data_IF_519889521887
#
_entry.id   IF_519889521887
#
_cell.length_a   1.000
_cell.length_b   1.000
_cell.length_c   1.000
_cell.angle_alpha   90.00
_cell.angle_beta   90.00
_cell.angle_gamma   90.00
#
_symmetry.space_group_name_H-M   'P 1'
#
loop_
_entity.id
_entity.type
_entity.pdbx_description
1 polymer ?
#
# COMPACT_ATOMS: atom_id res chain seq x y z
N UNK A 1 25.15 15.94 -48.93
CA UNK A 1 26.46 16.49 -49.15
C UNK A 1 27.19 15.33 -48.60
N UNK A 2 28.66 15.45 -48.95
CA UNK A 2 29.63 13.90 -48.71
C UNK A 2 30.13 14.15 -47.28
N UNK A 3 31.24 13.25 -47.47
CA UNK A 3 32.16 12.87 -46.39
C UNK A 3 32.13 13.03 -44.92
N UNK A 4 32.48 11.76 -44.17
CA UNK A 4 33.64 11.65 -43.04
C UNK A 4 33.63 11.47 -41.17
N UNK A 5 34.07 10.87 -40.76
CA UNK A 5 35.40 9.84 -40.91
C UNK A 5 34.51 8.75 -39.42
N UNK A 6 34.38 7.49 -39.31
CA UNK A 6 35.26 6.19 -39.50
C UNK A 6 36.17 6.47 -37.84
N UNK A 7 36.52 5.11 -38.00
CA UNK A 7 36.75 4.40 -36.31
C UNK A 7 35.94 3.94 -35.35
N UNK A 8 35.36 2.83 -34.66
CA UNK A 8 36.83 1.36 -35.16
C UNK A 8 35.96 0.26 -34.91
N UNK A 9 36.58 -0.56 -35.56
CA UNK A 9 36.34 -1.71 -35.51
C UNK A 9 37.78 -2.69 -35.38
N UNK A 10 38.54 -3.26 -34.99
CA UNK A 10 39.82 -3.73 -35.22
C UNK A 10 39.70 -5.07 -34.40
N UNK A 11 39.41 -6.13 -34.78
CA UNK A 11 39.32 -7.12 -34.39
C UNK A 11 39.39 -8.17 -35.49
N UNK A 12 38.71 -7.84 -36.65
CA UNK A 12 38.31 -9.40 -37.44
C UNK A 12 39.56 -9.65 -38.69
N UNK A 13 40.83 -8.66 -38.91
CA UNK A 13 41.81 -8.68 -39.64
C UNK A 13 42.94 -10.20 -39.59
N UNK A 14 42.82 -10.44 -38.01
CA UNK A 14 43.64 -11.39 -37.51
C UNK A 14 43.74 -13.07 -37.77
N UNK A 15 42.05 -12.93 -37.73
CA UNK A 15 42.15 -14.41 -38.35
C UNK A 15 41.80 -14.79 -39.41
N UNK A 16 42.27 -14.24 -40.81
CA UNK A 16 42.48 -14.23 -42.13
C UNK A 16 44.09 -14.76 -42.58
N UNK A 17 44.49 -14.32 -41.95
CA UNK A 17 46.44 -14.80 -41.75
C UNK A 17 47.03 -15.69 -41.41
N UNK A 18 46.03 -16.43 -40.16
CA UNK A 18 46.96 -17.11 -39.73
C UNK A 18 45.87 -18.72 -40.62
N UNK A 19 44.70 -18.62 -41.24
CA UNK A 19 43.82 -19.30 -41.98
C UNK A 19 44.69 -19.80 -42.96
N UNK A 20 45.24 -18.75 -43.80
CA UNK A 20 46.33 -19.14 -45.16
C UNK A 20 47.27 -19.59 -45.04
N UNK A 21 48.09 -19.74 -43.84
CA UNK A 21 49.09 -19.48 -43.05
C UNK A 21 49.52 -21.76 -42.94
N UNK A 22 48.15 -21.39 -42.32
CA UNK A 22 47.78 -23.54 -41.95
C UNK A 22 47.56 -24.36 -43.37
N UNK A 23 46.71 -23.63 -44.34
CA UNK A 23 46.77 -23.98 -45.34
C UNK A 23 47.65 -24.62 -46.30
N UNK A 24 48.76 -23.93 -46.13
CA UNK A 24 50.24 -23.94 -46.80
C UNK A 24 50.77 -25.40 -46.01
N UNK A 25 50.94 -25.28 -44.95
CA UNK A 25 51.21 -26.45 -44.29
C UNK A 25 50.86 -27.68 -44.43
N UNK A 26 49.49 -27.94 -44.50
CA UNK A 26 48.75 -29.16 -45.13
C UNK A 26 49.74 -29.74 -46.41
N UNK A 27 49.95 -28.69 -47.01
CA UNK A 27 50.30 -29.62 -48.83
C UNK A 27 51.39 -30.39 -48.76
N UNK A 28 51.75 -30.61 -47.52
CA UNK A 28 53.95 -31.38 -47.78
C UNK A 28 53.42 -33.15 -47.48
N UNK A 29 53.98 -33.57 -47.70
CA UNK A 29 53.89 -35.45 -47.31
C UNK A 29 52.58 -35.98 -46.83
N UNK A 30 52.89 -37.69 -47.26
CA UNK A 30 52.14 -38.33 -46.82
C UNK A 30 50.72 -38.33 -46.74
N UNK A 31 49.80 -39.18 -47.91
CA UNK A 31 48.63 -39.44 -48.37
C UNK A 31 48.32 -40.37 -47.32
N UNK A 32 48.10 -40.69 -46.45
CA UNK A 32 47.37 -41.90 -45.47
C UNK A 32 46.90 -41.13 -44.50
N UNK A 33 47.70 -40.73 -43.77
CA UNK A 33 47.30 -39.85 -42.94
C UNK A 33 46.27 -38.45 -42.82
N UNK A 34 46.18 -38.16 -44.68
CA UNK A 34 45.51 -37.01 -45.13
C UNK A 34 43.92 -37.77 -45.08
N UNK A 35 43.56 -38.88 -45.16
CA UNK A 35 42.18 -39.62 -45.39
C UNK A 35 41.95 -39.47 -43.96
N UNK A 36 42.41 -40.14 -42.72
CA UNK A 36 41.93 -40.30 -41.41
C UNK A 36 41.53 -38.57 -40.54
N UNK A 37 42.35 -38.00 -41.06
CA UNK A 37 42.38 -36.53 -40.37
C UNK A 37 40.88 -35.50 -41.44
N UNK A 38 40.98 -36.22 -42.39
CA UNK A 38 39.50 -35.86 -43.08
C UNK A 38 37.84 -36.48 -42.56
N UNK A 39 38.33 -37.76 -42.05
CA UNK A 39 37.52 -38.65 -41.93
C UNK A 39 36.80 -38.32 -40.25
N UNK A 40 38.09 -37.63 -39.33
CA UNK A 40 37.75 -37.39 -38.19
C UNK A 40 37.35 -35.86 -38.49
N UNK A 41 37.41 -34.98 -39.33
CA UNK A 41 36.60 -33.94 -39.39
C UNK A 41 35.45 -33.85 -39.89
N UNK A 42 35.49 -34.87 -40.70
CA UNK A 42 33.88 -34.82 -41.27
C UNK A 42 32.76 -35.73 -40.14
N UNK A 43 33.23 -36.20 -39.33
CA UNK A 43 32.44 -37.31 -38.09
C UNK A 43 32.51 -35.83 -37.31
N UNK A 44 33.34 -35.09 -36.85
CA UNK A 44 33.06 -33.80 -35.73
C UNK A 44 32.42 -32.55 -36.31
N UNK A 45 32.29 -32.20 -37.85
CA UNK A 45 31.06 -31.83 -38.23
C UNK A 45 29.79 -32.36 -38.09
N UNK A 46 29.60 -33.89 -38.16
CA UNK A 46 28.21 -34.75 -38.30
C UNK A 46 27.75 -34.39 -36.90
N UNK A 47 28.62 -34.34 -35.38
CA UNK A 47 28.58 -34.41 -33.95
C UNK A 47 27.64 -32.94 -33.33
N UNK A 48 27.89 -31.93 -34.48
CA UNK A 48 27.80 -30.77 -33.87
C UNK A 48 26.24 -29.98 -34.15
N UNK A 49 25.51 -30.16 -34.62
CA UNK A 49 23.91 -29.61 -35.04
C UNK A 49 23.25 -30.94 -33.68
N UNK A 50 23.36 -31.18 -32.73
CA UNK A 50 22.43 -31.46 -32.09
C UNK A 50 22.09 -30.66 -30.53
N UNK A 51 22.64 -29.98 -30.65
CA UNK A 51 22.19 -29.18 -29.22
C UNK A 51 21.70 -27.44 -30.03
N UNK A 52 21.08 -27.61 -31.18
CA UNK A 52 20.12 -26.69 -31.36
C UNK A 52 18.62 -27.03 -31.66
N UNK A 53 18.07 -28.17 -31.00
CA UNK A 53 16.62 -28.13 -31.07
C UNK A 53 15.72 -28.85 -29.80
N UNK A 54 15.93 -27.00 -29.39
CA UNK A 54 14.99 -27.17 -27.94
C UNK A 54 14.74 -25.78 -27.74
N UNK A 55 13.23 -25.41 -29.30
CA UNK A 55 12.76 -23.95 -28.95
C UNK A 55 11.18 -24.91 -29.85
N UNK A 56 10.58 -25.73 -29.07
CA UNK A 56 9.52 -25.82 -28.46
C UNK A 56 9.13 -24.27 -27.96
N UNK A 57 8.63 -23.21 -28.48
CA UNK A 57 8.20 -22.18 -28.12
C UNK A 57 6.90 -22.30 -27.36
N UNK A 58 7.30 -23.22 -25.86
CA UNK A 58 6.61 -22.39 -25.33
C UNK A 58 5.81 -21.12 -24.89
N UNK A 59 4.68 -20.83 -25.36
CA UNK A 59 3.99 -19.44 -25.75
C UNK A 59 3.65 -18.74 -24.53
N UNK A 60 4.62 -19.36 -23.12
CA UNK A 60 4.28 -18.58 -22.19
C UNK A 60 5.04 -19.34 -20.69
N UNK A 61 4.60 -18.37 -19.52
CA UNK A 61 5.42 -18.96 -18.54
C UNK A 61 5.47 -20.99 -17.89
N UNK A 62 6.60 -21.13 -17.87
CA UNK A 62 6.67 -22.26 -17.68
C UNK A 62 7.07 -22.57 -16.24
N UNK A 63 5.65 -22.98 -15.87
CA UNK A 63 5.69 -23.09 -14.44
C UNK A 63 6.29 -24.68 -13.97
N UNK A 64 7.14 -24.52 -13.11
CA UNK A 64 7.36 -25.91 -12.62
C UNK A 64 6.87 -26.39 -11.30
N UNK A 65 6.91 -28.26 -11.05
CA UNK A 65 5.92 -29.17 -10.62
C UNK A 65 7.04 -29.22 -9.08
N UNK A 66 7.71 -28.09 -8.60
CA UNK A 66 8.87 -28.83 -8.11
C UNK A 66 8.75 -27.96 -6.36
N UNK A 67 9.10 -28.20 -5.49
CA UNK A 67 9.10 -28.19 -3.99
C UNK A 67 9.60 -26.66 -3.97
N UNK A 68 9.28 -25.63 -3.44
CA UNK A 68 9.98 -24.51 -3.03
C UNK A 68 11.21 -24.20 -2.32
N UNK A 69 11.57 -25.57 -1.95
CA UNK A 69 13.04 -25.63 -1.46
C UNK A 69 14.04 -26.07 -2.65
N UNK A 70 13.59 -27.00 -3.56
CA UNK A 70 14.25 -27.31 -4.90
C UNK A 70 14.07 -26.09 -5.81
N UNK A 71 12.97 -25.01 -5.87
CA UNK A 71 13.24 -23.93 -6.64
C UNK A 71 14.25 -22.79 -6.35
N UNK A 72 14.27 -22.88 -4.90
CA UNK A 72 15.30 -21.78 -4.23
C UNK A 72 16.69 -22.48 -4.64
N UNK A 73 17.18 -23.58 -4.83
CA UNK A 73 18.11 -24.67 -5.10
C UNK A 73 18.43 -24.32 -6.66
N UNK A 74 17.46 -24.42 -7.61
CA UNK A 74 17.48 -24.44 -9.40
C UNK A 74 17.95 -22.85 -9.48
N UNK A 75 17.27 -22.02 -8.75
CA UNK A 75 17.26 -20.77 -9.10
C UNK A 75 19.11 -20.02 -8.73
N UNK A 76 19.08 -20.44 -7.19
CA UNK A 76 20.41 -20.26 -7.06
C UNK A 76 21.70 -21.13 -8.14
N UNK A 77 21.36 -22.11 -8.67
CA UNK A 77 22.45 -22.83 -9.55
C UNK A 77 22.13 -22.39 -11.01
N UNK A 78 20.78 -21.45 -11.39
CA UNK A 78 20.84 -20.61 -13.07
C UNK A 78 21.10 -19.25 -12.92
N UNK A 79 21.28 -18.59 -11.45
CA UNK A 79 21.88 -17.56 -11.27
C UNK A 79 20.38 -16.50 -11.50
N UNK A 80 18.87 -17.30 -11.19
CA UNK A 80 17.76 -16.42 -11.18
C UNK A 80 16.76 -16.08 -10.04
N UNK A 81 16.12 -15.36 -10.05
CA UNK A 81 15.25 -15.64 -8.94
C UNK A 81 13.95 -16.61 -8.95
N UNK A 82 13.37 -16.46 -7.46
CA UNK A 82 12.05 -17.72 -8.29
C UNK A 82 10.56 -16.51 -8.13
N UNK A 83 10.54 -16.78 -9.33
CA UNK A 83 8.78 -16.47 -9.65
C UNK A 83 7.90 -17.25 -8.89
N UNK A 84 6.53 -16.83 -7.86
CA UNK A 84 5.49 -17.62 -7.64
C UNK A 84 4.22 -17.00 -7.52
N UNK A 85 3.31 -17.38 -8.62
CA UNK A 85 1.90 -16.97 -8.54
C UNK A 85 1.28 -17.84 -7.13
N UNK A 86 0.78 -17.12 -6.71
CA UNK A 86 0.07 -17.03 -5.55
C UNK A 86 -1.62 -17.16 -5.34
N UNK A 87 -1.75 -18.56 -5.57
CA UNK A 87 -3.42 -18.27 -5.98
C UNK A 87 -4.25 -19.23 -4.88
N UNK A 88 -5.90 -19.44 -5.26
CA UNK A 88 -6.69 -20.29 -4.23
C UNK A 88 -7.65 -20.76 -5.43
N UNK A 89 -8.49 -22.38 -5.05
CA UNK A 89 -9.04 -23.12 -6.20
C UNK A 89 -10.21 -22.35 -6.22
N UNK A 90 -10.50 -20.87 -5.49
CA UNK A 90 -11.49 -20.35 -5.21
C UNK A 90 -11.55 -18.92 -5.72
N UNK A 91 -10.32 -18.59 -6.34
CA UNK A 91 -10.19 -17.42 -6.73
C UNK A 91 -10.55 -17.15 -8.50
N UNK A 92 -11.21 -16.42 -8.98
CA UNK A 92 -12.13 -15.89 -10.28
C UNK A 92 -10.83 -15.15 -11.28
N UNK A 93 -10.57 -14.39 -10.60
CA UNK A 93 -9.30 -13.79 -11.37
C UNK A 93 -8.04 -14.27 -11.14
N UNK A 94 -7.62 -15.60 -10.58
CA UNK A 94 -6.37 -16.44 -10.94
C UNK A 94 -6.52 -16.99 -11.84
N UNK A 95 -7.57 -17.62 -12.30
CA UNK A 95 -8.23 -18.88 -13.20
C UNK A 95 -8.12 -17.69 -14.50
N UNK A 96 -8.54 -16.63 -14.53
CA UNK A 96 -8.40 -15.66 -15.92
C UNK A 96 -7.06 -15.50 -16.16
N UNK A 97 -5.89 -15.23 -15.25
CA UNK A 97 -4.63 -14.99 -15.40
C UNK A 97 -4.27 -16.29 -15.89
N UNK A 98 -4.16 -17.37 -15.84
CA UNK A 98 -3.55 -19.30 -15.94
C UNK A 98 -4.17 -18.93 -17.61
N UNK A 99 -5.87 -18.65 -17.39
CA UNK A 99 -5.96 -19.29 -19.14
C UNK A 99 -5.52 -18.25 -20.41
N UNK A 100 -5.70 -17.00 -19.65
CA UNK A 100 -5.66 -15.80 -21.10
C UNK A 100 -3.72 -14.98 -20.97
N UNK A 101 -3.79 -14.93 -19.73
CA UNK A 101 -2.35 -14.27 -19.50
C UNK A 101 -0.77 -14.85 -19.56
N UNK A 102 -0.70 -15.63 -18.50
CA UNK A 102 0.41 -16.40 -18.47
C UNK A 102 0.66 -17.45 -19.75
N UNK A 103 -0.27 -17.97 -20.78
CA UNK A 103 -0.25 -18.24 -21.79
C UNK A 103 0.48 -17.53 -23.45
N UNK A 104 0.38 -15.94 -23.01
CA UNK A 104 1.14 -15.58 -23.73
C UNK A 104 2.57 -15.34 -23.80
N UNK A 105 2.45 -14.76 -25.22
CA UNK A 105 4.30 -15.25 -25.92
C UNK A 105 4.89 -14.21 -24.96
N UNK A 106 4.61 -12.81 -24.56
CA UNK A 106 5.34 -12.00 -23.75
C UNK A 106 6.04 -12.82 -22.71
N UNK A 107 5.17 -13.15 -21.52
CA UNK A 107 5.11 -14.08 -20.52
C UNK A 107 6.22 -14.56 -21.23
N UNK A 108 6.42 -15.18 -21.76
CA UNK A 108 7.08 -16.78 -21.92
C UNK A 108 8.50 -16.07 -22.34
N UNK A 109 8.50 -14.93 -23.27
CA UNK A 109 9.92 -14.49 -23.31
C UNK A 109 10.60 -13.46 -22.27
N UNK A 110 9.39 -12.89 -21.44
CA UNK A 110 9.98 -12.49 -20.00
C UNK A 110 10.60 -13.61 -18.82
N UNK A 111 9.34 -14.21 -18.57
CA UNK A 111 9.80 -14.94 -17.57
C UNK A 111 10.96 -16.28 -17.40
N UNK A 112 10.87 -16.72 -18.18
CA UNK A 112 11.67 -18.33 -18.39
C UNK A 112 12.92 -17.88 -18.60
N UNK A 113 13.59 -16.59 -19.21
CA UNK A 113 14.59 -16.15 -18.88
C UNK A 113 15.71 -16.30 -17.17
N UNK A 114 14.35 -15.35 -16.99
CA UNK A 114 14.85 -14.76 -15.68
C UNK A 114 14.16 -15.19 -14.40
N UNK A 115 13.25 -16.22 -14.24
CA UNK A 115 12.73 -16.56 -13.20
C UNK A 115 12.79 -18.69 -13.25
N UNK A 116 13.38 -19.32 -11.89
CA UNK A 116 12.10 -20.08 -11.96
C UNK A 116 10.91 -20.20 -11.26
N UNK A 117 9.77 -20.73 -12.10
CA UNK A 117 8.23 -20.22 -12.08
C UNK A 117 7.76 -21.18 -11.12
N UNK A 118 6.87 -21.10 -10.24
CA UNK A 118 5.76 -21.74 -9.69
C UNK A 118 4.20 -21.12 -9.15
N UNK A 119 3.61 -22.42 -9.20
CA UNK A 119 2.49 -21.67 -9.16
C UNK A 119 1.83 -22.60 -7.80
N UNK A 120 1.71 -21.75 -6.80
CA UNK A 120 0.89 -22.26 -5.44
C UNK A 120 0.01 -22.05 -5.02
N UNK A 121 -0.73 -22.99 -4.85
CA UNK A 121 -2.17 -22.69 -4.11
C UNK A 121 -1.73 -22.52 -2.48
N UNK A 122 -2.08 -21.25 -2.08
CA UNK A 122 -2.35 -21.16 -0.86
C UNK A 122 -2.86 -22.19 0.39
N UNK A 123 -4.14 -22.50 -0.03
CA UNK A 123 -4.55 -22.92 0.65
C UNK A 123 -4.39 -24.89 1.11
N UNK A 124 -3.22 -25.00 0.63
CA UNK A 124 -3.17 -26.74 0.62
C UNK A 124 -1.26 -26.85 0.15
N UNK A 125 -0.85 -27.86 0.89
CA UNK A 125 0.40 -28.20 0.78
C UNK A 125 1.22 -27.47 1.60
N UNK A 126 2.59 -26.45 0.82
CA UNK A 126 3.54 -25.84 1.72
C UNK A 126 2.82 -24.48 1.03
N UNK A 127 1.41 -24.12 0.83
CA UNK A 127 1.17 -22.98 0.07
C UNK A 127 1.10 -22.23 1.77
N UNK A 128 0.23 -22.47 2.79
CA UNK A 128 -0.10 -22.04 3.93
C UNK A 128 0.87 -21.54 4.84
N UNK A 129 2.06 -22.22 4.80
CA UNK A 129 3.28 -21.83 5.15
C UNK A 129 4.24 -20.20 4.49
N UNK A 130 4.21 -20.82 2.81
CA UNK A 130 4.56 -19.55 2.37
C UNK A 130 3.57 -18.36 2.25
N UNK A 131 2.12 -18.66 2.41
CA UNK A 131 1.33 -17.19 2.78
C UNK A 131 1.47 -16.73 4.02
N UNK A 132 1.69 -17.53 5.04
CA UNK A 132 1.98 -16.90 6.28
C UNK A 132 3.74 -16.30 6.37
N UNK A 133 4.41 -16.60 5.68
CA UNK A 133 5.88 -15.78 5.32
C UNK A 133 5.73 -14.85 4.97
N UNK A 134 5.64 -14.48 3.65
CA UNK A 134 5.40 -13.24 2.95
C UNK A 134 4.35 -12.46 2.76
N UNK A 135 3.72 -12.83 3.89
CA UNK A 135 2.18 -11.80 4.24
C UNK A 135 1.82 -11.97 3.24
N UNK A 136 0.83 -12.92 2.37
CA UNK A 136 -0.19 -13.34 1.70
C UNK A 136 -1.27 -12.82 2.09
N UNK A 137 -2.33 -11.81 1.87
CA UNK A 137 -3.43 -11.58 2.51
C UNK A 137 -4.50 -11.28 0.62
N UNK A 138 -4.34 -11.31 0.00
CA UNK A 138 -5.30 -11.50 -1.53
C UNK A 138 -4.39 -11.81 -2.77
N UNK A 139 -5.90 -12.48 -3.82
CA UNK A 139 -5.32 -12.88 -4.55
C UNK A 139 -5.41 -12.44 -5.74
N UNK A 140 -5.26 -12.72 -7.22
CA UNK A 140 -3.76 -13.86 -7.41
C UNK A 140 -2.74 -12.28 -6.65
N UNK A 141 -1.33 -12.95 -5.53
CA UNK A 141 -0.27 -12.25 -5.09
C UNK A 141 0.65 -12.95 -6.00
N UNK A 142 1.57 -11.92 -7.03
CA UNK A 142 3.30 -11.99 -7.37
C UNK A 142 4.03 -11.86 -6.63
N UNK A 143 5.13 -13.08 -6.10
CA UNK A 143 6.24 -12.97 -5.45
C UNK A 143 7.45 -13.28 -5.84
N UNK A 144 8.24 -12.39 -5.87
CA UNK A 144 9.64 -12.51 -6.51
C UNK A 144 11.01 -12.75 -5.25
N UNK A 145 11.40 -13.60 -5.38
CA UNK A 145 12.02 -14.13 -4.05
C UNK A 145 13.80 -14.61 -4.58
N UNK A 146 14.75 -14.35 -3.62
CA UNK A 146 15.98 -14.31 -3.88
C UNK A 146 16.13 -15.84 -4.04
N UNK A 147 17.26 -16.35 -4.53
CA UNK A 147 17.60 -17.71 -3.67
C UNK A 147 18.38 -18.21 -2.29
N UNK A 148 18.58 -17.12 -1.60
CA UNK A 148 18.32 -17.40 -0.67
C UNK A 148 16.95 -17.47 0.58
N UNK A 149 15.88 -17.15 -0.65
CA UNK A 149 14.59 -17.40 0.16
C UNK A 149 14.21 -15.59 0.81
N UNK A 150 15.04 -15.00 0.78
CA UNK A 150 14.13 -13.31 0.98
C UNK A 150 13.02 -13.16 -0.12
N UNK A 151 12.17 -12.33 0.15
CA UNK A 151 11.34 -11.58 -0.62
C UNK A 151 11.95 -10.60 -0.97
N UNK A 152 12.09 -10.74 -2.53
CA UNK A 152 12.59 -9.29 -3.31
C UNK A 152 11.28 -8.49 -3.49
N UNK A 153 10.52 -9.03 -4.06
CA UNK A 153 9.24 -8.00 -4.90
C UNK A 153 7.48 -9.04 -4.65
N UNK A 154 6.61 -8.09 -4.01
CA UNK A 154 5.39 -7.94 -3.72
C UNK A 154 4.75 -7.58 -4.74
N UNK A 155 4.20 -7.94 -5.76
CA UNK A 155 2.31 -7.19 -6.81
C UNK A 155 1.39 -7.89 -6.18
N UNK A 156 0.32 -7.13 -5.86
CA UNK A 156 -0.94 -7.63 -6.19
C UNK A 156 -2.10 -7.42 -7.51
N UNK A 157 -3.02 -8.02 -7.33
CA UNK A 157 -3.96 -8.06 -8.01
C UNK A 157 -4.08 -8.46 -9.44
N UNK A 158 -4.44 -8.98 -9.98
CA UNK A 158 -4.89 -9.80 -11.50
C UNK A 158 -4.48 -8.54 -12.40
N UNK A 159 -4.76 -8.63 -13.80
CA UNK A 159 -4.52 -7.45 -14.60
C UNK A 159 -5.65 -8.03 -15.81
N UNK A 160 -6.26 -7.38 -16.88
CA UNK A 160 -7.02 -8.00 -18.40
C UNK A 160 -6.67 -7.83 -19.29
N UNK A 161 -6.85 -8.43 -20.50
CA UNK A 161 -5.85 -8.20 -22.18
C UNK A 161 -6.51 -6.71 -22.61
N UNK A 162 -7.43 -6.04 -21.27
CA UNK A 162 -7.63 -4.54 -22.19
C UNK A 162 -7.17 -3.78 -21.38
N UNK A 163 -6.43 -4.09 -20.24
CA UNK A 163 -5.71 -3.33 -19.64
C UNK A 163 -4.35 -1.87 -20.34
N UNK A 164 -4.40 -0.83 -19.69
CA UNK A 164 -3.72 0.04 -20.19
C UNK A 164 -1.96 -0.37 -20.09
N UNK A 165 -1.87 -1.37 -19.46
CA UNK A 165 -0.12 -1.79 -19.44
C UNK A 165 -0.61 -3.34 -19.61
N UNK A 166 0.57 -4.14 -19.85
CA UNK A 166 0.86 -5.47 -19.99
C UNK A 166 0.76 -6.15 -18.87
N UNK A 167 0.92 -7.71 -18.80
CA UNK A 167 1.27 -8.69 -17.41
C UNK A 167 2.98 -8.09 -17.16
N UNK A 168 3.67 -7.60 -18.09
CA UNK A 168 4.86 -7.51 -18.17
C UNK A 168 5.54 -6.31 -17.78
N UNK A 169 5.08 -5.57 -18.21
CA UNK A 169 4.92 -4.13 -17.78
C UNK A 169 4.75 -3.80 -15.77
N UNK A 170 3.22 -4.53 -15.72
CA UNK A 170 3.02 -4.67 -14.42
C UNK A 170 4.27 -5.12 -13.33
N UNK A 171 4.79 -6.28 -13.65
CA UNK A 171 6.16 -7.03 -12.83
C UNK A 171 7.33 -6.04 -12.54
N UNK A 172 7.68 -5.72 -14.04
CA UNK A 172 8.77 -4.67 -14.53
C UNK A 172 8.45 -3.61 -13.36
N UNK A 173 7.39 -2.71 -13.45
CA UNK A 173 7.11 -1.36 -12.71
C UNK A 173 7.37 -2.36 -11.32
N UNK A 174 7.05 -3.22 -10.63
CA UNK A 174 6.78 -3.67 -9.46
C UNK A 174 8.51 -4.14 -9.03
N UNK A 175 9.68 -4.28 -10.15
CA UNK A 175 10.98 -4.86 -9.64
C UNK A 175 11.58 -3.75 -9.38
N UNK A 176 11.01 -2.28 -10.41
CA UNK A 176 11.43 -1.03 -10.27
C UNK A 176 11.45 -0.53 -8.87
N UNK A 177 10.09 -0.57 -8.42
CA UNK A 177 9.44 -0.11 -6.95
C UNK A 177 10.35 -1.07 -6.03
N UNK A 178 10.69 -2.55 -6.29
CA UNK A 178 11.01 -2.81 -4.82
C UNK A 178 12.54 -2.71 -5.12
N UNK A 179 13.56 -2.49 -6.18
CA UNK A 179 14.97 -1.82 -6.26
C UNK A 179 15.24 -1.03 -5.61
N UNK A 180 14.24 0.45 -5.92
CA UNK A 180 14.33 1.51 -5.17
C UNK A 180 14.27 1.79 -3.90
N UNK A 181 13.23 0.83 -3.71
CA UNK A 181 12.74 0.69 -2.03
C UNK A 181 14.03 0.08 -1.18
N UNK A 182 14.90 -1.19 -1.57
CA UNK A 182 16.15 -1.77 -1.13
C UNK A 182 16.87 -0.50 -1.25
N UNK A 183 17.39 0.70 -2.32
CA UNK A 183 18.29 1.44 -1.87
C UNK A 183 18.13 2.42 -1.17
N UNK A 184 16.84 2.98 -1.03
CA UNK A 184 15.95 3.86 -0.11
C UNK A 184 16.53 2.93 1.52
N UNK A 185 16.08 2.26 1.53
CA UNK A 185 16.39 1.88 3.35
C UNK A 185 17.70 1.07 3.17
N UNK A 186 18.62 0.87 2.35
CA UNK A 186 20.02 0.93 2.57
C UNK A 186 20.34 2.34 3.49
N UNK A 187 20.00 3.49 2.68
CA UNK A 187 20.32 4.77 3.17
C UNK A 187 19.69 5.41 4.57
N UNK A 188 18.52 5.05 4.62
CA UNK A 188 17.81 5.01 6.07
C UNK A 188 18.24 3.94 7.20
N UNK A 189 18.65 2.87 7.47
CA UNK A 189 19.56 2.15 7.68
C UNK A 189 21.01 2.83 8.21
N UNK A 190 21.47 3.30 7.22
CA UNK A 190 22.87 3.64 7.43
C UNK A 190 22.60 5.53 7.62
N UNK A 191 21.56 5.26 8.22
CA UNK A 191 21.58 6.66 9.49
C UNK A 191 21.15 8.15 8.23
N UNK A 192 21.09 8.03 7.19
CA UNK A 192 20.51 9.10 5.89
C UNK A 192 18.76 8.94 6.36
N UNK A 193 18.65 9.72 7.60
CA UNK A 193 17.13 10.25 7.45
C UNK A 193 16.64 11.72 7.56
N UNK A 194 16.62 12.05 5.98
CA UNK A 194 16.06 13.26 5.61
C UNK A 194 14.35 12.86 5.42
N UNK A 195 14.15 14.23 5.15
CA UNK A 195 12.25 14.01 5.19
C UNK A 195 12.03 13.77 3.60
N UNK A 196 12.87 14.27 2.49
CA UNK A 196 12.51 13.82 1.31
C UNK A 196 13.27 12.63 1.09
N UNK A 197 13.85 11.68 1.66
CA UNK A 197 14.52 10.09 1.71
C UNK A 197 13.24 9.26 1.95
N UNK A 198 12.83 9.82 3.42
CA UNK A 198 11.78 8.92 4.07
C UNK A 198 10.49 9.21 3.23
N UNK A 199 9.75 10.46 2.91
CA UNK A 199 8.97 10.56 2.46
C UNK A 199 9.15 9.80 1.15
N UNK A 200 9.83 9.60 0.06
CA UNK A 200 10.11 8.91 -1.01
C UNK A 200 9.85 7.58 -1.01
N UNK A 201 10.35 7.22 0.26
CA UNK A 201 10.18 5.85 1.03
C UNK A 201 9.25 4.97 1.30
N UNK A 202 8.15 6.15 2.20
CA UNK A 202 7.04 5.68 2.42
C UNK A 202 5.82 5.50 1.10
N UNK A 203 5.67 6.80 0.01
CA UNK A 203 4.84 6.81 -0.82
C UNK A 203 5.57 5.82 -1.61
N UNK A 204 6.49 4.93 -1.82
CA UNK A 204 6.98 3.64 -2.88
C UNK A 204 6.12 2.19 -1.86
N UNK A 205 6.32 2.46 -0.47
CA UNK A 205 5.93 1.34 0.51
C UNK A 205 4.85 1.35 0.92
N UNK A 206 3.91 2.82 0.72
CA UNK A 206 2.58 2.20 0.70
C UNK A 206 1.62 1.41 -0.07
N UNK A 207 2.36 1.40 -1.49
CA UNK A 207 1.86 0.37 -2.96
C UNK A 207 1.85 -0.66 -2.72
N UNK A 208 3.11 -1.33 -1.74
CA UNK A 208 3.10 -2.68 -1.30
C UNK A 208 2.99 -3.78 -0.22
N UNK A 209 3.78 -2.37 0.76
CA UNK A 209 3.68 -2.79 2.18
C UNK A 209 3.69 -1.79 2.88
N UNK A 210 2.14 -1.50 3.35
CA UNK A 210 1.66 -0.48 3.81
C UNK A 210 1.75 -0.31 5.88
N UNK A 211 2.05 -1.54 6.16
CA UNK A 211 2.31 -1.78 7.38
C UNK A 211 4.04 -1.55 7.73
N UNK A 212 4.90 -1.43 6.48
CA UNK A 212 6.56 -1.17 6.72
C UNK A 212 6.25 0.45 6.24
N UNK A 213 5.57 1.04 5.65
CA UNK A 213 5.32 2.40 5.32
C UNK A 213 5.07 3.47 6.93
N UNK A 214 3.96 3.01 7.16
CA UNK A 214 3.21 3.36 8.65
C UNK A 214 4.92 2.81 9.41
N UNK A 215 5.52 2.04 9.79
CA UNK A 215 6.74 2.02 10.69
C UNK A 215 7.74 2.46 10.26
N UNK A 216 7.90 2.59 9.29
CA UNK A 216 9.46 3.77 8.98
C UNK A 216 8.74 5.18 9.16
N UNK A 217 7.83 5.61 9.01
CA UNK A 217 7.28 6.78 9.15
C UNK A 217 7.08 7.11 10.72
N UNK A 218 6.40 6.38 11.32
CA UNK A 218 6.23 6.77 12.83
C UNK A 218 7.28 6.27 13.59
N UNK A 219 8.77 5.75 13.00
CA UNK A 219 10.12 5.45 13.39
C UNK A 219 10.98 7.26 13.37
N UNK A 220 10.62 7.68 11.75
CA UNK A 220 10.98 8.56 11.79
C UNK A 220 10.54 9.64 12.37
N UNK A 221 9.25 9.93 12.48
CA UNK A 221 8.94 11.65 13.00
C UNK A 221 8.64 11.41 14.78
N UNK A 222 8.79 10.19 14.93
CA UNK A 222 9.27 9.92 16.51
C UNK A 222 10.65 10.59 16.82
N UNK A 223 11.64 10.34 16.08
CA UNK A 223 12.97 10.98 16.04
C UNK A 223 13.37 12.00 15.80
N UNK A 224 12.06 12.92 15.50
CA UNK A 224 12.51 14.61 15.28
C UNK A 224 12.16 15.21 16.70
N UNK A 225 13.09 16.16 16.28
CA UNK A 225 12.74 17.32 17.55
C UNK A 225 11.24 18.15 17.23
N UNK A 226 10.76 18.81 18.59
CA UNK A 226 9.45 19.69 17.83
C UNK A 226 9.52 20.80 17.07
N UNK A 227 10.57 21.57 17.02
CA UNK A 227 11.32 22.36 15.94
C UNK A 227 11.84 21.66 14.57
N UNK A 228 11.83 20.39 14.56
CA UNK A 228 11.93 19.43 13.14
C UNK A 228 10.77 19.20 12.63
N UNK A 229 9.88 18.93 13.73
CA UNK A 229 8.63 18.36 13.29
C UNK A 229 8.03 19.65 13.06
N UNK A 230 8.34 21.04 13.10
CA UNK A 230 7.21 22.06 12.91
C UNK A 230 7.54 22.60 11.78
N UNK A 231 8.92 22.21 10.81
CA UNK A 231 9.16 22.59 9.75
C UNK A 231 8.47 22.17 8.44
N UNK A 232 7.91 23.27 7.85
CA UNK A 232 6.91 22.75 6.53
C UNK A 232 7.03 21.49 6.48
N UNK A 233 8.13 21.24 5.80
CA UNK A 233 8.13 19.52 4.89
C UNK A 233 7.67 18.65 5.80
N UNK A 234 7.92 18.71 6.84
CA UNK A 234 7.94 17.49 7.73
C UNK A 234 6.49 17.63 8.65
N UNK A 235 5.79 18.93 9.08
CA UNK A 235 4.43 19.16 9.30
C UNK A 235 3.60 18.48 8.40
N UNK A 236 4.31 18.98 7.10
CA UNK A 236 3.09 18.68 6.02
C UNK A 236 2.85 16.96 5.66
N UNK A 237 3.78 16.40 6.01
CA UNK A 237 4.03 14.58 6.25
C UNK A 237 3.23 14.50 7.26
N UNK A 238 4.08 15.02 8.18
CA UNK A 238 2.83 14.74 9.88
C UNK A 238 1.33 14.68 10.15
N UNK A 239 1.07 15.95 9.06
CA UNK A 239 -0.40 16.32 9.08
C UNK A 239 -1.32 15.29 8.09
N UNK A 240 -0.28 14.90 7.18
CA UNK A 240 -1.21 14.35 6.01
C UNK A 240 -1.67 12.87 6.55
N UNK A 241 -0.43 12.31 6.87
CA UNK A 241 -0.34 10.58 7.31
C UNK A 241 -0.51 10.16 8.88
N UNK A 242 -0.58 10.98 9.44
CA UNK A 242 -0.50 10.41 11.14
C UNK A 242 -2.09 10.93 11.01
N UNK A 243 -2.73 10.01 10.99
CA UNK A 243 -4.15 9.48 11.33
C UNK A 243 -5.08 9.23 12.87
N UNK A 244 -3.96 8.86 14.18
CA UNK A 244 -4.17 8.24 14.68
C UNK A 244 -4.27 8.98 16.16
N UNK A 245 -5.17 8.98 16.98
CA UNK A 245 -4.55 10.06 18.63
C UNK A 245 -3.83 9.27 19.02
N UNK A 246 -3.64 7.76 18.79
CA UNK A 246 -2.72 7.09 19.71
C UNK A 246 -1.26 6.81 19.36
N UNK A 247 -0.84 7.78 18.02
CA UNK A 247 0.08 7.40 17.41
C UNK A 247 1.21 8.03 18.50
N UNK A 248 2.67 7.97 18.65
CA UNK A 248 3.61 8.51 19.51
C UNK A 248 3.82 10.00 19.42
N UNK A 249 4.09 10.15 17.84
CA UNK A 249 3.90 11.70 17.50
C UNK A 249 2.63 12.75 17.49
N UNK A 250 1.47 12.17 17.38
CA UNK A 250 0.59 12.54 17.80
C UNK A 250 0.23 13.20 19.62
N UNK A 251 0.65 12.10 20.22
CA UNK A 251 0.78 12.34 21.76
C UNK A 251 2.27 13.23 22.24
N UNK A 252 3.00 13.07 21.21
CA UNK A 252 3.51 14.59 21.33
C UNK A 252 3.77 15.94 21.10
N UNK A 253 2.73 15.95 20.04
CA UNK A 253 1.87 16.99 19.94
C UNK A 253 1.10 17.45 20.97
N UNK A 254 -0.12 16.62 21.81
CA UNK A 254 -0.58 16.82 22.42
C UNK A 254 -0.10 17.20 23.90
N UNK A 255 0.78 16.38 23.90
CA UNK A 255 1.78 16.94 25.38
C UNK A 255 2.59 18.39 25.36
N UNK A 256 2.57 18.96 23.86
CA UNK A 256 3.60 20.12 24.09
C UNK A 256 3.23 21.31 23.19
N UNK A 257 1.45 20.85 23.40
CA UNK A 257 0.39 22.11 22.24
C UNK A 257 1.08 23.58 22.17
N UNK A 258 1.60 24.34 23.34
CA UNK A 258 2.06 25.17 22.98
C UNK A 258 3.21 25.99 22.42
N UNK A 259 3.93 24.87 22.32
CA UNK A 259 5.05 24.57 21.67
C UNK A 259 4.89 24.41 20.24
N UNK A 260 4.14 23.74 19.81
CA UNK A 260 3.59 23.80 18.55
C UNK A 260 2.84 24.97 17.94
N UNK A 261 2.24 25.40 19.18
CA UNK A 261 1.32 26.85 18.36
C UNK A 261 2.29 27.82 19.04
N UNK A 262 2.98 27.60 19.41
CA UNK A 262 4.49 28.73 19.26
C UNK A 262 5.32 29.13 17.75
N UNK A 263 5.28 27.71 17.29
CA UNK A 263 6.00 27.46 15.92
C UNK A 263 5.15 27.57 15.04
N UNK A 264 4.04 27.18 15.08
CA UNK A 264 3.00 27.14 13.65
C UNK A 264 1.49 28.18 13.92
N UNK A 265 1.13 28.16 14.80
CA UNK A 265 0.27 29.16 14.76
C UNK A 265 -1.03 28.57 15.47
N UNK A 266 -1.77 28.74 15.99
CA UNK A 266 -2.91 27.67 16.69
C UNK A 266 -4.11 26.94 16.09
N UNK A 267 -4.01 27.91 14.94
CA UNK A 267 -5.37 27.40 13.89
C UNK A 267 -4.60 26.24 13.11
N UNK A 268 -3.21 26.03 12.87
CA UNK A 268 -2.47 25.36 12.10
C UNK A 268 -2.63 23.58 13.12
N UNK A 269 -2.26 24.00 14.17
CA UNK A 269 -1.93 22.96 15.09
C UNK A 269 -3.39 22.43 15.95
N UNK A 270 -5.06 23.09 16.13
CA UNK A 270 -5.95 23.38 16.39
C UNK A 270 -6.97 22.62 15.18
N UNK A 271 -6.50 22.59 14.11
CA UNK A 271 -6.94 22.31 12.90
C UNK A 271 -6.41 20.74 12.71
N UNK A 272 -5.35 20.51 13.38
CA UNK A 272 -4.56 19.15 13.02
C UNK A 272 -5.01 18.08 14.03
N UNK A 273 -5.10 18.83 15.25
CA UNK A 273 -6.00 17.93 16.45
C UNK A 273 -6.91 17.62 16.18
N UNK A 274 -8.06 18.88 16.00
CA UNK A 274 -9.21 18.33 15.67
C UNK A 274 -9.98 17.10 14.86
N UNK A 275 -9.34 17.56 13.49
CA UNK A 275 -9.38 16.52 12.37
C UNK A 275 -9.13 15.27 12.33
N UNK A 276 -7.70 15.47 13.61
CA UNK A 276 -7.11 13.63 13.59
C UNK A 276 -8.47 12.63 14.42
N UNK A 277 -8.96 13.42 15.50
CA UNK A 277 -10.23 12.96 16.55
C UNK A 277 -11.22 13.02 15.83
N UNK A 278 -11.63 13.84 14.84
CA UNK A 278 -13.29 13.83 14.01
C UNK A 278 -13.00 12.43 12.61
N UNK A 279 -12.01 12.02 12.21
CA UNK A 279 -11.41 11.37 11.51
C UNK A 279 -11.54 9.66 11.96
N UNK A 280 -11.03 9.66 13.13
CA UNK A 280 -11.15 8.55 13.97
C UNK A 280 -12.79 8.08 14.25
N UNK A 281 -13.50 9.32 15.03
CA UNK A 281 -15.17 9.00 15.08
C UNK A 281 -15.46 8.31 14.60
N UNK A 282 -15.16 8.78 12.57
CA UNK A 282 -16.19 8.84 11.64
C UNK A 282 -15.77 7.04 11.24
N UNK A 283 -14.13 6.62 11.50
CA UNK A 283 -13.88 5.26 11.14
C UNK A 283 -14.74 4.74 12.10
N UNK A 284 -14.94 4.97 13.41
CA UNK A 284 -15.00 4.17 14.70
C UNK A 284 -16.67 4.00 14.22
N UNK A 285 -17.48 5.18 14.39
CA UNK A 285 -18.80 4.91 14.00
C UNK A 285 -19.18 4.17 12.32
N UNK A 286 -18.44 4.14 11.53
CA UNK A 286 -18.37 2.99 10.54
C UNK A 286 -18.32 1.62 10.78
N UNK A 287 -17.19 1.02 11.54
CA UNK A 287 -16.47 0.16 11.77
C UNK A 287 -17.13 -0.85 13.11
N UNK A 288 -18.23 0.23 13.71
CA UNK A 288 -19.47 0.02 15.38
C UNK A 288 -17.70 -0.65 16.60
N UNK A 289 -16.92 0.60 16.27
CA UNK A 289 -15.85 0.09 17.13
C UNK A 289 -15.97 1.25 18.16
N UNK A 290 -15.83 1.09 19.50
CA UNK A 290 -15.79 1.98 20.97
C UNK A 290 -14.35 3.49 21.03
N UNK A 291 -15.30 4.52 21.50
CA UNK A 291 -14.54 5.49 21.11
C UNK A 291 -14.95 6.77 22.12
N UNK A 292 -15.14 6.28 23.45
CA UNK A 292 -15.36 6.57 24.77
C UNK A 292 -14.40 7.46 25.25
N UNK A 293 -13.49 6.63 25.18
CA UNK A 293 -11.82 7.55 25.71
C UNK A 293 -11.60 8.61 24.75
N UNK A 294 -12.00 8.56 23.49
CA UNK A 294 -11.89 10.18 22.97
C UNK A 294 -12.83 11.42 23.61
N UNK A 295 -13.88 11.18 24.62
CA UNK A 295 -14.45 12.00 25.25
C UNK A 295 -13.79 12.85 25.97
N UNK A 296 -12.97 12.10 26.43
CA UNK A 296 -12.01 12.41 27.65
C UNK A 296 -10.58 13.16 27.48
N UNK A 297 -10.12 13.10 26.40
CA UNK A 297 -9.45 14.01 25.81
C UNK A 297 -9.65 14.93 25.22
N UNK A 298 -11.05 15.11 24.77
CA UNK A 298 -11.67 16.46 23.76
C UNK A 298 -12.09 16.94 25.27
N UNK A 299 -12.48 16.69 26.02
CA UNK A 299 -12.51 17.17 27.69
C UNK A 299 -11.68 18.24 28.24
N UNK A 300 -10.31 17.55 27.87
CA UNK A 300 -9.11 17.90 28.48
C UNK A 300 -8.69 19.78 27.28
N UNK A 301 -9.32 19.28 26.05
CA UNK A 301 -8.84 20.14 25.10
C UNK A 301 -9.76 21.06 25.70
N UNK A 302 -10.83 21.02 25.49
CA UNK A 302 -11.72 22.16 25.97
C UNK A 302 -11.38 22.98 27.06
N UNK A 303 -11.14 22.39 28.04
CA UNK A 303 -10.36 23.34 29.41
C UNK A 303 -9.06 23.79 28.67
N UNK A 304 -8.39 23.92 27.98
CA UNK A 304 -7.04 24.25 27.45
C UNK A 304 -7.89 25.02 26.08
N UNK A 305 -8.85 25.85 26.17
CA UNK A 305 -9.22 26.99 25.11
C UNK A 305 -9.11 26.36 23.32
N UNK A 306 -9.66 24.73 23.36
CA UNK A 306 -9.75 24.43 22.00
C UNK A 306 -11.14 24.15 21.86
N UNK A 307 -11.95 25.50 21.02
CA UNK A 307 -13.67 25.78 21.43
C UNK A 307 -14.29 24.65 20.36
N UNK A 308 -12.78 24.02 19.49
CA UNK A 308 -13.78 23.58 18.17
C UNK A 308 -13.74 22.24 18.63
N UNK A 309 -12.99 21.57 20.08
CA UNK A 309 -13.42 20.36 21.05
C UNK A 309 -14.65 20.10 21.56
N UNK A 310 -15.62 20.92 22.12
CA UNK A 310 -16.64 20.74 22.60
C UNK A 310 -17.85 20.43 21.57
N UNK A 311 -17.75 20.92 20.35
CA UNK A 311 -18.77 20.02 19.55
C UNK A 311 -18.71 18.86 18.94
N UNK A 312 -17.41 18.70 18.56
CA UNK A 312 -16.68 17.03 18.58
C UNK A 312 -16.54 16.21 19.69
N UNK A 313 -17.04 17.14 21.39
CA UNK A 313 -16.80 16.03 22.12
C UNK A 313 -18.38 16.00 22.49
N UNK A 314 -19.30 16.75 22.10
CA UNK A 314 -20.85 16.90 22.27
C UNK A 314 -21.17 15.53 21.34
N UNK A 315 -20.87 15.61 19.96
CA UNK A 315 -21.46 14.35 18.86
C UNK A 315 -20.72 13.52 19.14
N UNK A 316 -19.98 12.49 19.79
CA UNK A 316 -19.45 11.71 20.61
C UNK A 316 -19.91 10.93 21.73
N UNK A 317 -20.18 12.29 22.39
CA UNK A 317 -21.52 11.95 23.55
C UNK A 317 -22.93 11.28 23.34
N UNK A 318 -23.69 12.49 22.56
CA UNK A 318 -24.85 11.78 21.88
C UNK A 318 -24.68 10.02 21.18
N UNK A 319 -23.66 10.17 20.29
CA UNK A 319 -23.54 8.89 19.58
C UNK A 319 -23.34 7.39 20.74
N UNK A 320 -22.48 7.63 21.25
CA UNK A 320 -22.43 6.96 22.41
C UNK A 320 -23.61 6.50 23.36
N UNK A 321 -24.24 7.07 23.99
CA UNK A 321 -25.54 7.13 25.02
C UNK A 321 -26.31 6.39 23.77
N UNK A 322 -26.63 6.76 22.72
CA UNK A 322 -27.66 6.17 21.87
C UNK A 322 -27.21 4.80 21.35
N UNK A 323 -25.59 4.63 20.83
CA UNK A 323 -25.58 2.78 20.32
C UNK A 323 -25.70 2.13 21.62
N UNK A 324 -25.09 2.65 22.65
CA UNK A 324 -24.67 1.65 23.95
C UNK A 324 -26.15 1.70 24.59
N UNK A 325 -27.61 2.04 24.19
CA UNK A 325 -29.06 2.37 24.93
C UNK A 325 -28.92 2.31 26.13
N UNK A 326 -28.07 3.68 26.76
CA UNK A 326 -27.74 3.71 27.79
C UNK A 326 -28.88 4.83 28.09
N UNK A 327 -30.10 4.49 28.51
CA UNK A 327 -31.57 4.91 28.57
C UNK A 327 -31.42 6.09 30.49
N UNK A 328 -30.87 5.61 30.84
CA UNK A 328 -30.17 6.21 32.56
C UNK A 328 -30.06 7.82 32.17
N UNK A 329 -28.91 7.73 31.05
CA UNK A 329 -28.21 9.09 30.54
C UNK A 329 -28.95 10.29 29.47
N UNK A 330 -30.17 9.73 29.18
CA UNK A 330 -30.71 10.75 27.94
C UNK A 330 -31.07 12.22 28.62
N UNK A 331 -30.64 12.34 29.77
CA UNK A 331 -31.18 13.35 30.21
C UNK A 331 -29.72 14.27 30.20
N UNK A 332 -28.35 13.68 30.04
CA UNK A 332 -27.43 14.36 29.40
C UNK A 332 -27.20 14.61 27.94
N UNK A 333 -28.34 13.86 27.01
CA UNK A 333 -28.38 14.75 25.46
C UNK A 333 -29.28 16.10 25.67
N UNK A 334 -30.17 15.56 26.69
CA UNK A 334 -31.47 17.04 26.78
C UNK A 334 -30.86 17.92 26.88
N UNK A 335 -29.45 18.04 28.44
CA UNK A 335 -28.62 19.06 28.73
C UNK A 335 -28.01 19.41 27.80
N UNK A 336 -27.04 18.64 26.49
CA UNK A 336 -26.97 18.59 25.48
C UNK A 336 -27.04 19.67 25.06
N UNK A 337 -28.71 19.20 24.52
CA UNK A 337 -28.90 19.95 23.37
C UNK A 337 -29.88 21.71 23.68
N UNK A 338 -29.89 21.99 25.07
CA UNK A 338 -30.15 22.89 25.87
C UNK A 338 -28.93 24.18 25.96
N UNK A 339 -27.53 23.49 25.98
CA UNK A 339 -26.12 24.37 25.32
C UNK A 339 -26.07 24.44 23.83
N UNK A 340 -26.58 23.84 23.04
CA UNK A 340 -26.09 24.34 21.76
C UNK A 340 -25.81 25.90 21.14
N UNK A 341 -27.29 26.66 21.70
CA UNK A 341 -27.27 27.75 21.48
C UNK A 341 -26.09 28.64 21.96
N UNK A 342 -25.17 28.43 22.75
CA UNK A 342 -23.56 28.92 22.66
C UNK A 342 -22.40 28.14 22.09
N UNK A 343 -23.04 26.94 21.20
CA UNK A 343 -21.67 26.80 19.85
C UNK A 343 -21.88 28.23 18.79
N UNK A 344 -20.66 28.62 18.10
CA UNK A 344 -20.67 29.50 17.49
C UNK A 344 -21.51 29.46 16.32
N UNK A 345 -21.55 28.57 15.52
CA UNK A 345 -21.43 28.32 14.31
C UNK A 345 -23.10 27.11 14.01
N UNK A 346 -23.69 27.65 12.77
CA UNK A 346 -24.54 26.82 12.43
C UNK A 346 -23.94 25.13 11.79
N UNK A 347 -22.59 25.24 11.61
CA UNK A 347 -22.03 23.91 10.93
C UNK A 347 -21.29 22.95 12.31
N UNK A 348 -21.02 23.49 14.01
CA UNK A 348 -21.25 23.05 14.67
C UNK A 348 -22.48 22.70 15.77
N UNK A 349 -23.46 23.05 15.79
CA UNK A 349 -25.13 22.61 16.08
C UNK A 349 -25.48 21.90 15.54
N UNK A 350 -25.31 21.69 13.85
CA UNK A 350 -25.63 20.58 13.08
C UNK A 350 -24.65 19.94 13.08
N UNK A 351 -23.80 19.52 13.85
CA UNK A 351 -22.97 18.94 13.81
C UNK A 351 -23.11 17.49 14.56
N UNK A 352 -23.74 18.67 16.14
CA UNK A 352 -24.06 17.73 17.18
C UNK A 352 -26.02 17.26 16.93
N UNK A 353 -26.27 18.02 16.28
CA UNK A 353 -27.92 17.64 16.01
C UNK A 353 -27.96 16.53 14.88
N UNK A 354 -26.71 16.46 14.01
CA UNK A 354 -27.18 14.82 12.98
C UNK A 354 -26.91 13.42 14.22
N UNK A 355 -26.03 13.48 15.14
CA UNK A 355 -25.95 12.64 15.68
C UNK A 355 -26.99 11.71 16.91
N UNK A 356 -28.17 12.52 16.77
CA UNK A 356 -29.40 12.29 17.59
C UNK A 356 -30.04 11.02 15.83
N UNK A 357 -29.22 10.41 15.31
CA UNK A 357 -29.32 9.05 15.25
C UNK A 357 -30.29 8.19 15.63
N UNK A 358 -31.74 7.73 15.70
CA UNK A 358 -31.93 6.85 16.53
C UNK A 358 -32.10 7.02 17.79
N UNK A 359 -32.48 8.38 17.87
CA UNK A 359 -32.42 8.63 19.56
C UNK A 359 -33.75 8.46 19.84
N UNK A 360 -34.92 8.16 18.85
CA UNK A 360 -36.54 7.45 19.08
C UNK A 360 -36.06 5.97 19.38
N UNK A 361 -35.39 5.46 19.49
CA UNK A 361 -35.27 3.75 19.65
C UNK A 361 -34.77 3.97 21.76
N UNK A 362 -34.48 4.96 22.14
CA UNK A 362 -33.96 4.80 23.19
C UNK A 362 -34.07 6.27 24.28
N UNK A 363 -35.14 7.18 23.60
CA UNK A 363 -35.58 7.66 24.65
C UNK A 363 -37.58 7.70 24.56
N UNK A 364 -37.71 8.14 25.25
CA UNK A 364 -39.38 7.76 26.23
C UNK A 364 -40.29 8.87 25.73
N UNK A 365 -41.16 8.98 25.61
CA UNK A 365 -42.42 9.92 25.11
C UNK A 365 -41.92 11.20 25.32
N UNK A 366 -42.01 11.85 26.53
CA UNK A 366 -41.66 12.58 27.31
C UNK A 366 -40.58 13.41 27.03
N UNK A 367 -39.27 12.46 27.09
CA UNK A 367 -37.77 12.78 26.70
C UNK A 367 -37.71 13.04 25.44
N UNK A 368 -37.96 12.42 24.19
CA UNK A 368 -38.59 13.24 23.17
C UNK A 368 -39.26 14.17 22.52
N UNK A 369 -40.10 14.45 23.80
CA UNK A 369 -41.39 15.59 23.50
C UNK A 369 -40.52 16.47 23.84
N UNK A 370 -39.47 16.36 24.92
CA UNK A 370 -38.31 17.69 25.38
C UNK A 370 -37.53 18.04 24.29
N UNK A 371 -36.60 17.01 23.77
CA UNK A 371 -35.77 17.35 22.99
C UNK A 371 -36.47 18.18 21.47
N UNK A 372 -37.69 17.47 21.29
CA UNK A 372 -38.44 18.26 20.10
C UNK A 372 -38.23 20.03 20.53
N UNK A 373 -38.68 20.45 21.66
CA UNK A 373 -39.05 21.86 22.32
C UNK A 373 -37.36 22.34 21.90
N UNK A 374 -36.20 21.60 23.01
CA UNK A 374 -34.80 22.24 22.55
C UNK A 374 -34.24 22.49 20.85
N UNK A 375 -34.72 21.63 20.08
CA UNK A 375 -34.47 21.88 18.77
C UNK A 375 -35.35 22.55 18.15
N UNK A 376 -36.62 23.11 17.98
CA UNK A 376 -37.01 24.20 18.02
C UNK A 376 -36.64 25.42 18.53
N UNK A 377 -36.11 25.78 19.42
CA UNK A 377 -35.52 26.85 20.42
C UNK A 377 -33.74 27.17 19.82
N UNK A 378 -33.34 26.28 18.99
CA UNK A 378 -32.31 26.15 18.43
C UNK A 378 -32.55 26.59 16.92
N UNK A 379 -33.51 25.99 16.11
CA UNK A 379 -33.99 26.01 14.67
C UNK A 379 -34.59 27.61 14.28
N UNK A 380 -34.76 28.22 15.02
CA UNK A 380 -34.87 29.80 15.29
C UNK A 380 -33.48 30.60 14.97
N UNK A 381 -32.57 30.02 15.36
CA UNK A 381 -31.18 30.63 15.33
C UNK A 381 -30.35 30.35 14.34
N UNK A 382 -31.36 29.40 13.45
CA UNK A 382 -30.36 28.99 12.18
C UNK A 382 -30.63 29.17 10.57
N UNK A 383 -29.72 29.27 9.89
CA UNK A 383 -29.96 29.69 8.48
C UNK A 383 -31.15 28.64 7.97
N UNK A 384 -31.86 29.11 7.16
CA UNK A 384 -33.24 28.37 6.04
C UNK A 384 -33.05 27.14 5.77
N UNK A 385 -31.80 26.96 5.32
CA UNK A 385 -31.17 25.25 4.76
C UNK A 385 -31.54 24.31 6.66
N UNK A 386 -31.00 24.66 7.20
CA UNK A 386 -30.16 23.97 8.20
C UNK A 386 -31.56 23.93 9.42
N UNK A 387 -32.11 25.03 9.48
CA UNK A 387 -33.77 25.16 10.08
C UNK A 387 -34.42 23.67 9.90
N UNK A 388 -34.48 23.53 7.90
CA UNK A 388 -35.14 22.40 7.63
C UNK A 388 -34.44 21.35 7.71
N UNK A 389 -33.44 21.25 8.13
CA UNK A 389 -32.66 20.32 8.30
C UNK A 389 -32.95 19.66 9.97
N UNK A 390 -33.38 20.71 10.64
CA UNK A 390 -33.49 20.35 12.49
C UNK A 390 -35.22 19.63 12.02
N UNK A 391 -36.15 20.17 11.17
CA UNK A 391 -37.63 19.30 11.07
C UNK A 391 -37.71 18.56 10.50
N UNK A 392 -37.05 17.84 9.64
CA UNK A 392 -36.79 16.53 9.63
C UNK A 392 -36.50 16.06 11.17
N UNK A 393 -35.89 16.30 11.42
CA UNK A 393 -35.38 15.69 12.62
C UNK A 393 -36.31 15.31 14.03
N UNK A 394 -36.79 16.74 14.14
CA UNK A 394 -38.09 16.53 14.89
C UNK A 394 -39.11 15.54 14.55
N UNK A 395 -39.70 15.87 13.04
CA UNK A 395 -40.39 15.14 12.33
C UNK A 395 -40.28 13.26 12.74
N UNK A 396 -39.12 13.22 12.58
CA UNK A 396 -39.31 11.44 12.84
C UNK A 396 -38.68 11.28 14.40
N UNK A 397 -38.34 11.69 15.59
CA UNK A 397 -38.24 12.07 16.77
C UNK A 397 -39.49 12.31 17.56
N UNK A 398 -40.97 12.99 16.60
CA UNK A 398 -42.07 12.95 17.35
C UNK A 398 -42.78 11.49 17.59
N UNK A 399 -43.72 11.33 18.59
CA UNK A 399 -44.42 10.45 18.51
C UNK A 399 -45.69 10.53 17.59
N UNK A 400 -45.53 9.33 16.88
CA UNK A 400 -46.90 9.29 16.20
C UNK A 400 -48.15 8.99 16.77
N UNK A 401 -49.29 10.26 16.53
CA UNK A 401 -50.52 9.86 17.42
C UNK A 401 -50.91 8.76 17.01
#
# INVERSE_FOLDING_TARGET
MKSNIQISCNRYKYCCVVFVLLLKMIFNRNCMKKKIIFLIFSLFNILLPIMAQDSISNRGILFEDISFKEALAKAKAEGKKVFIDCYTQTCGPCKYMMKNIFPLQECGDYFNPKFVSLTRDMDVGEGPELGKKYKVGIYPTFLIINPDGTLFCKEMGAIRLNSNITFVEKIENAIQRATEINELEKKYNSGEKNTVLVRKLVDLLKVSDFQKADTVLNQYLSSLSIEELCKDDTWNMFSSEINSPDSPVFRKLLANRAHFEKLLGKDRVEGKIISTYQNEFNMCKMLDMHFDQRIADLKDLEKNGYSQALALRESMTLRWIINEKQVNRIGEILSILQKLKSLPSDAERMAVIKELNSFERVANIAQRNKACTELRNIQKLMDEKSARAIERFITRILPKK
#
